data_IF_964251273609
#
_entry.id   IF_964251273609
#
_cell.length_a   1.000
_cell.length_b   1.000
_cell.length_c   1.000
_cell.angle_alpha   90.00
_cell.angle_beta   90.00
_cell.angle_gamma   90.00
#
_symmetry.space_group_name_H-M   'P 1'
#
loop_
_entity.id
_entity.type
_entity.pdbx_description
1 polymer ?
#
# COMPACT_ATOMS: atom_id res chain seq x y z
N UNK A 1 -12.92 -17.87 24.37
CA UNK A 1 -13.61 -16.41 24.21
C UNK A 1 -12.43 -15.59 23.38
N UNK A 2 -12.72 -16.02 21.95
CA UNK A 2 -12.01 -14.82 21.04
C UNK A 2 -12.56 -13.95 20.48
N UNK A 3 -12.13 -12.27 20.91
CA UNK A 3 -12.67 -11.27 20.15
C UNK A 3 -12.03 -11.03 18.91
N UNK A 4 -12.30 -11.18 17.87
CA UNK A 4 -11.97 -10.71 16.48
C UNK A 4 -12.07 -9.20 16.59
N UNK A 5 -11.19 -8.36 16.17
CA UNK A 5 -11.29 -7.20 16.31
C UNK A 5 -10.95 -6.64 14.62
N UNK A 6 -12.34 -6.62 14.18
CA UNK A 6 -12.50 -5.81 12.96
C UNK A 6 -11.37 -4.88 11.90
N UNK A 7 -10.67 -4.90 11.40
CA UNK A 7 -9.40 -4.46 10.91
C UNK A 7 -10.84 -3.39 9.64
N UNK A 8 -10.45 -2.02 9.95
CA UNK A 8 -11.53 -1.08 9.03
C UNK A 8 -10.64 -0.69 7.94
N UNK A 9 -10.97 -1.04 6.61
CA UNK A 9 -10.66 -0.43 5.63
C UNK A 9 -11.40 0.01 4.85
N UNK A 10 -10.89 1.69 4.72
CA UNK A 10 -11.19 2.78 4.07
C UNK A 10 -11.50 2.78 2.77
N UNK A 11 -12.18 2.34 2.10
CA UNK A 11 -12.62 2.93 0.46
C UNK A 11 -12.53 4.74 0.55
N UNK A 12 -11.79 4.75 0.08
CA UNK A 12 -11.45 6.06 -0.57
C UNK A 12 -12.62 6.50 -1.75
N UNK A 13 -13.62 6.70 -2.32
CA UNK A 13 -14.39 7.09 -3.15
C UNK A 13 -13.96 8.57 -4.08
N UNK A 14 -13.76 8.80 -4.73
CA UNK A 14 -12.97 9.24 -5.56
C UNK A 14 -14.07 10.02 -6.72
N UNK A 15 -14.74 11.02 -6.38
CA UNK A 15 -15.86 11.69 -6.99
C UNK A 15 -15.10 12.88 -8.00
N UNK A 16 -14.82 12.09 -9.50
CA UNK A 16 -14.47 13.80 -10.46
C UNK A 16 -15.58 14.15 -10.92
N UNK A 17 -15.65 15.96 -10.83
CA UNK A 17 -16.57 16.53 -11.69
C UNK A 17 -15.92 16.69 -12.64
N UNK A 18 -16.56 16.85 -13.58
CA UNK A 18 -15.88 16.92 -15.10
C UNK A 18 -16.01 18.45 -15.23
N UNK A 19 -15.34 19.08 -15.11
CA UNK A 19 -14.91 20.84 -16.07
C UNK A 19 -14.99 20.45 -17.49
N UNK A 20 -15.32 21.57 -18.19
CA UNK A 20 -15.50 21.86 -19.65
C UNK A 20 -14.22 22.50 -20.19
N UNK A 21 -13.77 21.97 -20.90
CA UNK A 21 -11.97 22.28 -21.75
C UNK A 21 -12.66 23.82 -22.85
N UNK A 22 -12.41 24.81 -22.88
CA UNK A 22 -12.25 25.86 -23.51
C UNK A 22 -11.06 26.19 -24.67
N UNK A 23 -11.42 26.61 -25.72
CA UNK A 23 -10.51 26.39 -27.21
C UNK A 23 -9.68 27.24 -26.63
N UNK A 24 -8.38 27.23 -26.62
CA UNK A 24 -7.52 28.31 -26.52
C UNK A 24 -6.25 28.09 -25.83
N UNK A 25 -5.95 26.78 -25.29
CA UNK A 25 -5.03 26.60 -23.71
C UNK A 25 -3.95 25.92 -24.83
N UNK A 26 -2.60 26.74 -24.70
CA UNK A 26 -1.67 26.12 -25.32
C UNK A 26 -1.08 24.95 -23.99
N UNK A 27 -1.11 24.07 -25.14
CA UNK A 27 -0.37 22.65 -24.26
C UNK A 27 0.84 22.95 -23.89
N UNK A 28 1.50 23.42 -22.91
CA UNK A 28 2.68 23.17 -22.11
C UNK A 28 2.44 21.49 -21.99
N UNK A 29 3.57 21.07 -22.95
CA UNK A 29 4.06 19.86 -22.41
C UNK A 29 4.24 20.06 -21.08
N UNK A 30 3.62 19.61 -19.71
CA UNK A 30 4.10 19.15 -18.33
C UNK A 30 4.66 18.32 -18.66
N UNK A 31 6.34 18.44 -18.00
CA UNK A 31 6.98 17.24 -17.70
C UNK A 31 6.16 15.78 -17.49
N UNK A 32 5.48 14.92 -17.77
CA UNK A 32 4.82 13.68 -17.43
C UNK A 32 5.17 13.27 -16.25
N UNK A 33 4.09 13.56 -15.15
CA UNK A 33 4.62 14.01 -13.80
C UNK A 33 5.42 12.70 -13.26
N UNK A 34 6.68 12.85 -13.29
CA UNK A 34 7.50 11.53 -13.13
C UNK A 34 6.88 10.61 -11.39
N UNK A 35 6.68 9.54 -11.65
CA UNK A 35 6.70 8.23 -10.94
C UNK A 35 6.26 9.35 -9.22
N UNK A 36 5.25 9.68 -8.93
CA UNK A 36 4.52 10.21 -7.71
C UNK A 36 4.18 9.67 -7.45
N UNK A 37 4.65 8.35 -6.98
CA UNK A 37 3.97 7.10 -6.41
C UNK A 37 5.47 6.45 -5.12
N UNK A 38 6.07 6.71 -5.38
CA UNK A 38 7.90 5.69 -5.12
C UNK A 38 8.01 5.87 -3.58
N UNK A 39 6.95 6.60 -3.30
CA UNK A 39 7.92 7.53 -1.91
C UNK A 39 7.24 6.94 -0.36
N UNK A 40 6.22 5.89 -0.42
CA UNK A 40 5.60 5.60 0.81
C UNK A 40 5.38 3.98 0.46
N UNK A 41 6.02 3.35 1.61
CA UNK A 41 6.15 1.59 1.72
C UNK A 41 4.66 1.08 1.34
N UNK A 42 4.34 -0.02 0.43
CA UNK A 42 2.94 -0.49 0.44
C UNK A 42 2.84 -1.90 1.29
N UNK A 43 3.57 -1.67 2.09
CA UNK A 43 4.11 -2.90 3.32
C UNK A 43 4.79 -2.89 4.19
N UNK A 44 4.54 -2.36 5.34
CA UNK A 44 5.68 -2.50 6.48
C UNK A 44 4.92 -3.35 7.80
N UNK A 45 5.78 -4.59 7.53
CA UNK A 45 5.81 -5.40 8.93
C UNK A 45 7.12 -5.01 10.34
N UNK A 46 7.16 -4.67 11.13
CA UNK A 46 7.96 -4.72 12.29
C UNK A 46 7.97 -5.51 13.57
N UNK A 47 8.60 -5.91 13.89
CA UNK A 47 9.00 -7.05 15.16
C UNK A 47 7.57 -8.08 14.79
N UNK A 48 6.96 -8.57 14.20
CA UNK A 48 6.00 -9.60 13.60
C UNK A 48 6.27 -10.53 14.37
N UNK A 49 5.45 -11.13 15.26
CA UNK A 49 5.60 -12.20 15.92
C UNK A 49 4.22 -13.32 15.48
N UNK A 50 4.33 -14.19 15.48
CA UNK A 50 2.82 -14.82 14.77
C UNK A 50 2.93 -16.49 15.84
N UNK A 51 2.08 -17.13 15.99
CA UNK A 51 1.56 -18.27 16.59
C UNK A 51 0.71 -19.05 16.49
N UNK A 52 0.51 -20.48 15.84
CA UNK A 52 -1.02 -21.03 15.60
C UNK A 52 -0.90 -21.42 17.37
N UNK A 53 -2.48 -21.60 18.05
CA UNK A 53 -2.70 -22.13 19.16
C UNK A 53 -2.12 -23.74 19.51
N UNK A 54 -1.32 -24.58 18.84
CA UNK A 54 -0.89 -25.29 19.47
C UNK A 54 0.84 -25.48 18.94
N UNK A 55 1.45 -24.44 18.14
CA UNK A 55 2.44 -24.14 17.94
C UNK A 55 3.23 -22.91 18.16
N UNK A 56 3.69 -22.92 19.13
CA UNK A 56 4.29 -21.32 19.16
C UNK A 56 5.46 -21.02 18.65
N UNK A 57 5.66 -19.84 18.60
CA UNK A 57 7.01 -19.09 17.87
C UNK A 57 7.11 -19.56 16.37
N UNK A 58 6.24 -19.15 15.55
CA UNK A 58 6.23 -19.76 14.40
C UNK A 58 7.30 -18.73 13.24
N UNK A 59 6.29 -17.32 13.90
CA UNK A 59 7.40 -16.49 13.63
C UNK A 59 7.64 -15.52 14.61
N UNK A 60 9.22 -15.43 14.39
CA UNK A 60 9.57 -14.54 15.36
C UNK A 60 10.50 -13.11 14.75
N UNK A 61 10.19 -11.90 15.57
CA UNK A 61 10.93 -10.89 15.00
C UNK A 61 10.95 -10.26 13.96
N UNK A 62 9.78 -10.43 13.02
CA UNK A 62 10.00 -10.66 11.64
C UNK A 62 9.58 -9.08 10.93
N UNK A 63 10.90 -8.57 10.76
CA UNK A 63 10.46 -7.01 9.45
C UNK A 63 10.34 -7.40 8.10
N UNK A 64 9.83 -6.51 7.40
CA UNK A 64 9.71 -6.37 6.19
C UNK A 64 9.11 -5.03 5.84
N UNK A 65 9.94 -4.54 4.76
CA UNK A 65 9.29 -3.30 3.91
C UNK A 65 9.11 -3.79 2.62
N UNK A 66 8.02 -3.58 1.76
CA UNK A 66 7.71 -4.04 0.10
C UNK A 66 7.43 -2.14 -0.16
N UNK A 67 8.32 -1.95 -1.14
CA UNK A 67 7.54 -0.66 -1.77
C UNK A 67 6.84 -1.09 -3.26
N UNK A 68 6.50 0.17 -3.82
CA UNK A 68 5.40 -0.19 -4.96
C UNK A 68 6.87 -0.48 -6.39
N UNK A 69 6.16 -1.53 -7.15
CA UNK A 69 7.03 -1.81 -7.88
C UNK A 69 8.34 -3.30 -7.43
N UNK A 70 9.05 -3.00 -6.20
CA UNK A 70 9.54 -4.04 -5.80
C UNK A 70 8.58 -5.41 -5.80
N UNK A 71 9.96 -6.80 -6.71
CA UNK A 71 8.75 -7.89 -6.52
C UNK A 71 9.86 -8.56 -5.55
N UNK A 72 8.94 -9.31 -4.36
CA UNK A 72 9.52 -10.32 -3.35
C UNK A 72 8.60 -11.75 -3.59
N UNK A 73 10.57 -12.37 -3.94
CA UNK A 73 9.90 -13.99 -3.32
C UNK A 73 10.13 -14.62 -2.04
N UNK A 74 9.38 -15.24 -1.79
CA UNK A 74 9.35 -15.97 -0.53
C UNK A 74 9.62 -17.49 -0.63
N UNK A 75 10.89 -17.77 -0.12
CA UNK A 75 11.54 -19.37 0.19
C UNK A 75 11.68 -20.05 1.06
N UNK A 76 11.12 -21.17 1.03
CA UNK A 76 11.66 -22.20 2.38
C UNK A 76 10.67 -23.02 2.64
#
# INVERSE_FOLDING_TARGET
MASWRRLQVSEVVGRSSAGEVVPGSRVTAEPSPGLKGLKEPILVASGLMFSYPDKPGVLQDVSLKVRPGERVGLIG
#
